data_IF_186172850048
#
_entry.id   IF_186172850048
#
_cell.length_a   1.000
_cell.length_b   1.000
_cell.length_c   1.000
_cell.angle_alpha   90.00
_cell.angle_beta   90.00
_cell.angle_gamma   90.00
#
_symmetry.space_group_name_H-M   'P 1'
#
loop_
_entity.id
_entity.type
_entity.pdbx_description
1 polymer ?
#
# COMPACT_ATOMS: atom_id res chain seq x y z
N UNK A 1 -58.43 -37.96 -65.21
CA UNK A 1 -57.69 -38.38 -66.51
C UNK A 1 -56.94 -37.48 -67.17
N UNK A 2 -55.63 -37.25 -66.98
CA UNK A 2 -54.49 -36.06 -67.87
C UNK A 2 -54.59 -35.04 -66.74
N UNK A 3 -53.57 -34.48 -66.25
CA UNK A 3 -52.09 -34.18 -66.67
C UNK A 3 -51.80 -33.50 -67.77
N UNK A 4 -51.58 -32.19 -67.64
CA UNK A 4 -50.09 -31.67 -67.50
C UNK A 4 -49.49 -30.49 -67.32
N UNK A 5 -48.30 -29.82 -67.29
CA UNK A 5 -47.93 -28.90 -66.21
C UNK A 5 -47.36 -27.87 -66.90
N UNK A 6 -46.92 -26.86 -66.09
CA UNK A 6 -45.47 -25.69 -66.42
C UNK A 6 -45.75 -25.03 -65.14
N UNK A 7 -44.23 -24.99 -64.50
CA UNK A 7 -43.02 -24.84 -64.41
C UNK A 7 -42.65 -23.31 -63.85
N UNK A 8 -41.96 -23.34 -62.92
CA UNK A 8 -41.00 -22.44 -62.02
C UNK A 8 -40.94 -21.23 -62.22
N UNK A 9 -41.04 -20.48 -60.47
CA UNK A 9 -39.92 -19.28 -60.13
C UNK A 9 -39.76 -20.31 -58.69
N UNK A 10 -38.16 -20.54 -58.35
CA UNK A 10 -37.29 -20.04 -57.47
C UNK A 10 -37.13 -18.47 -56.78
N UNK A 11 -37.87 -17.96 -55.97
CA UNK A 11 -37.10 -17.25 -55.67
C UNK A 11 -36.66 -17.11 -53.73
N UNK A 12 -35.74 -17.63 -53.50
CA UNK A 12 -34.88 -17.32 -52.16
C UNK A 12 -35.01 -16.22 -51.99
N UNK A 13 -35.77 -15.61 -50.85
CA UNK A 13 -35.28 -14.81 -49.91
C UNK A 13 -34.76 -15.46 -48.41
N UNK A 14 -33.34 -15.73 -48.52
CA UNK A 14 -32.98 -15.43 -46.69
C UNK A 14 -33.27 -14.09 -46.22
N UNK A 15 -33.35 -14.42 -45.25
CA UNK A 15 -33.18 -13.42 -44.08
C UNK A 15 -33.44 -13.87 -42.91
N UNK A 16 -33.03 -15.01 -42.02
CA UNK A 16 -32.34 -14.78 -40.84
C UNK A 16 -32.59 -13.77 -39.37
N UNK A 17 -32.93 -14.54 -38.75
CA UNK A 17 -33.09 -14.83 -37.42
C UNK A 17 -32.90 -13.09 -36.26
N UNK A 18 -34.57 -12.90 -35.66
CA UNK A 18 -34.22 -12.11 -34.54
C UNK A 18 -33.23 -12.59 -33.47
N UNK A 19 -32.43 -11.70 -32.71
CA UNK A 19 -31.98 -12.01 -31.46
C UNK A 19 -30.95 -11.13 -30.89
N UNK A 20 -30.45 -10.10 -31.79
CA UNK A 20 -29.02 -9.36 -30.91
C UNK A 20 -29.15 -8.88 -29.93
N UNK A 21 -30.49 -8.09 -29.64
CA UNK A 21 -30.96 -7.40 -28.84
C UNK A 21 -31.39 -7.63 -27.34
N UNK A 22 -31.35 -8.68 -26.85
CA UNK A 22 -31.73 -8.86 -25.34
C UNK A 22 -30.41 -9.47 -24.72
N UNK A 23 -29.21 -9.74 -24.94
CA UNK A 23 -28.04 -10.15 -24.12
C UNK A 23 -27.42 -9.19 -23.21
N UNK A 24 -27.19 -7.99 -23.52
CA UNK A 24 -26.76 -6.85 -23.16
C UNK A 24 -26.92 -6.14 -22.17
N UNK A 25 -28.02 -6.57 -21.67
CA UNK A 25 -28.92 -6.34 -19.85
C UNK A 25 -28.16 -7.27 -18.74
N UNK A 26 -27.82 -8.22 -18.91
CA UNK A 26 -27.22 -9.54 -18.29
C UNK A 26 -25.69 -9.57 -17.24
N UNK A 27 -25.30 -8.60 -18.46
CA UNK A 27 -23.53 -8.17 -17.75
C UNK A 27 -23.57 -7.52 -16.79
N UNK A 28 -24.38 -6.35 -17.15
CA UNK A 28 -23.84 -5.32 -15.83
C UNK A 28 -24.83 -5.13 -14.68
N UNK A 29 -25.49 -5.74 -14.55
CA UNK A 29 -26.22 -6.23 -13.13
C UNK A 29 -25.64 -7.24 -12.23
N UNK A 30 -25.01 -8.06 -13.01
CA UNK A 30 -24.13 -9.34 -12.31
C UNK A 30 -22.90 -8.89 -11.50
N UNK A 31 -22.00 -7.62 -12.56
CA UNK A 31 -20.49 -7.03 -12.07
C UNK A 31 -21.22 -6.48 -10.86
N UNK A 32 -22.24 -5.36 -10.79
CA UNK A 32 -22.50 -4.52 -9.70
C UNK A 32 -23.42 -5.10 -8.59
N UNK A 33 -23.80 -6.30 -8.74
CA UNK A 33 -24.18 -7.17 -7.37
C UNK A 33 -22.68 -8.22 -6.64
N UNK A 34 -21.52 -8.36 -7.65
CA UNK A 34 -20.28 -8.84 -7.28
C UNK A 34 -19.57 -7.62 -6.31
N UNK A 35 -19.58 -6.94 -6.87
CA UNK A 35 -19.27 -5.55 -6.57
C UNK A 35 -19.23 -5.26 -5.25
N UNK A 36 -20.92 -5.74 -4.93
CA UNK A 36 -21.59 -5.09 -3.96
C UNK A 36 -21.46 -6.36 -3.00
N UNK A 37 -21.81 -7.03 -3.26
CA UNK A 37 -21.01 -8.21 -2.41
C UNK A 37 -19.63 -8.57 -2.24
N UNK A 38 -18.20 -8.19 -2.64
CA UNK A 38 -17.46 -8.23 -2.29
C UNK A 38 -17.39 -6.46 -1.23
N UNK A 39 -17.64 -5.83 -1.62
CA UNK A 39 -17.92 -4.59 -0.89
C UNK A 39 -18.82 -4.55 0.55
N UNK A 40 -19.41 -5.52 0.54
CA UNK A 40 -20.17 -5.94 2.11
C UNK A 40 -19.43 -7.13 2.51
N UNK A 41 -18.71 -7.97 1.92
CA UNK A 41 -18.17 -9.09 2.85
C UNK A 41 -16.68 -8.28 3.32
N UNK A 42 -16.18 -7.24 2.63
CA UNK A 42 -14.82 -6.40 2.88
C UNK A 42 -15.37 -5.61 4.44
N UNK A 43 -16.66 -5.23 4.62
CA UNK A 43 -17.43 -4.68 5.72
C UNK A 43 -17.46 -5.86 6.73
N UNK A 44 -17.44 -7.12 6.60
CA UNK A 44 -18.20 -8.28 7.20
C UNK A 44 -16.91 -8.80 8.03
N UNK A 45 -15.91 -8.74 7.47
CA UNK A 45 -14.60 -9.70 7.90
C UNK A 45 -13.52 -8.53 8.57
N UNK A 46 -14.00 -8.08 9.44
CA UNK A 46 -12.92 -7.57 10.14
C UNK A 46 -12.07 -8.68 11.32
N UNK A 47 -10.65 -9.15 10.62
CA UNK A 47 -9.56 -10.04 11.40
C UNK A 47 -9.47 -9.51 12.41
N UNK A 48 -10.29 -9.95 13.76
CA UNK A 48 -10.00 -8.66 15.23
C UNK A 48 -8.34 -9.83 15.60
N UNK A 49 -7.61 -8.70 15.89
CA UNK A 49 -6.13 -9.46 16.83
C UNK A 49 -5.51 -9.99 16.17
N UNK A 50 -5.47 -11.34 15.14
CA UNK A 50 -4.43 -11.50 14.20
C UNK A 50 -3.48 -11.20 13.77
N UNK A 51 -3.94 -9.14 13.14
CA UNK A 51 -3.14 -8.89 12.03
C UNK A 51 -1.56 -9.06 12.09
N UNK A 52 -1.19 -8.74 13.02
CA UNK A 52 0.23 -8.43 13.72
C UNK A 52 1.37 -9.33 14.30
N UNK A 53 0.63 -10.47 14.57
CA UNK A 53 1.33 -11.57 14.86
C UNK A 53 2.21 -12.18 14.37
N UNK A 54 3.05 -12.52 14.20
CA UNK A 54 4.34 -13.27 13.89
C UNK A 54 4.57 -12.49 12.31
N UNK A 55 4.12 -11.30 12.23
CA UNK A 55 4.84 -10.24 10.96
C UNK A 55 6.10 -9.66 11.42
N UNK A 56 6.90 -9.68 9.74
CA UNK A 56 8.36 -9.17 9.62
C UNK A 56 7.82 -8.06 8.97
N UNK A 57 7.94 -6.73 9.20
CA UNK A 57 7.97 -5.86 8.59
C UNK A 57 9.31 -5.58 8.23
N UNK A 58 9.63 -5.18 7.03
CA UNK A 58 10.55 -4.18 6.56
C UNK A 58 10.95 -2.76 6.07
N UNK A 59 11.03 -1.14 6.22
CA UNK A 59 11.38 -0.25 5.80
C UNK A 59 12.45 0.29 4.95
N UNK A 60 12.35 1.47 4.22
CA UNK A 60 13.34 2.33 4.10
C UNK A 60 12.73 2.99 3.51
N UNK A 61 13.62 4.54 3.64
CA UNK A 61 12.79 5.59 3.45
C UNK A 61 14.07 6.51 2.88
N UNK A 62 13.77 7.33 2.10
CA UNK A 62 14.84 8.83 2.16
C UNK A 62 13.81 9.89 2.27
N UNK A 63 14.49 10.70 2.87
CA UNK A 63 13.85 12.16 3.31
C UNK A 63 14.76 13.01 3.03
N UNK A 64 14.49 14.86 3.88
CA UNK A 64 14.95 15.56 3.43
C UNK A 64 15.66 15.88 4.95
N UNK A 65 16.46 16.20 4.96
CA UNK A 65 17.40 16.61 6.62
C UNK A 65 16.92 18.03 6.32
N UNK A 66 16.85 18.86 7.92
CA UNK A 66 17.19 20.12 8.25
C UNK A 66 16.93 20.08 9.46
N UNK A 67 18.55 20.75 9.63
CA UNK A 67 19.06 21.62 10.88
C UNK A 67 19.13 22.75 11.14
N UNK A 68 18.57 23.44 11.90
CA UNK A 68 19.16 24.61 12.94
C UNK A 68 19.92 24.51 13.82
N UNK A 69 21.70 24.72 13.68
CA UNK A 69 22.45 24.89 14.54
C UNK A 69 21.99 26.05 15.35
N UNK A 70 21.96 26.03 16.49
CA UNK A 70 21.51 27.15 17.49
C UNK A 70 22.68 28.15 17.84
N UNK A 71 23.91 27.16 17.61
CA UNK A 71 25.03 27.95 17.90
C UNK A 71 25.75 28.87 16.61
N UNK A 72 25.80 28.50 15.46
CA UNK A 72 26.35 28.97 13.97
C UNK A 72 25.24 29.70 13.32
N UNK A 73 23.88 29.95 13.96
CA UNK A 73 22.95 30.17 12.98
C UNK A 73 22.70 30.02 11.61
N UNK A 74 23.48 28.58 11.32
CA UNK A 74 23.41 28.10 9.78
C UNK A 74 22.27 27.40 9.72
N UNK A 75 21.75 27.39 8.86
CA UNK A 75 20.75 26.80 8.45
C UNK A 75 21.37 25.40 7.22
N UNK A 76 21.60 24.10 7.77
CA UNK A 76 21.90 23.10 7.19
C UNK A 76 20.57 22.11 6.86
N UNK A 77 21.06 21.75 5.27
CA UNK A 77 20.44 20.86 4.70
C UNK A 77 21.01 19.73 4.51
N UNK A 78 20.20 18.18 4.04
CA UNK A 78 20.57 17.21 4.03
C UNK A 78 19.33 15.85 3.54
N UNK A 79 20.60 15.05 3.14
CA UNK A 79 19.57 13.59 3.32
C UNK A 79 19.88 12.60 4.19
N UNK A 80 18.06 12.77 4.76
CA UNK A 80 18.09 11.53 5.36
C UNK A 80 17.48 10.07 5.05
N UNK A 81 18.13 8.84 5.24
CA UNK A 81 17.56 8.04 4.96
C UNK A 81 17.71 6.60 6.26
N UNK A 82 16.37 6.35 5.95
CA UNK A 82 16.29 5.06 7.73
C UNK A 82 15.87 4.08 7.06
N UNK A 83 16.73 3.04 7.77
CA UNK A 83 15.88 1.57 7.58
C UNK A 83 15.05 1.20 8.78
N UNK A 84 14.17 0.41 8.75
CA UNK A 84 13.20 -0.25 9.73
C UNK A 84 12.93 -1.51 9.79
N UNK A 85 13.33 -2.24 10.92
CA UNK A 85 12.61 -3.61 10.84
C UNK A 85 11.75 -3.84 11.87
N UNK A 86 10.53 -4.13 11.74
CA UNK A 86 9.70 -4.43 13.03
C UNK A 86 9.16 -6.24 12.99
N UNK A 87 9.50 -6.55 14.13
CA UNK A 87 8.99 -7.88 14.38
C UNK A 87 7.57 -8.13 15.53
N UNK A 88 6.16 -8.53 15.30
CA UNK A 88 5.35 -8.22 15.83
C UNK A 88 5.30 -9.53 16.53
N UNK A 89 5.35 -9.61 17.94
CA UNK A 89 5.74 -10.31 19.11
C UNK A 89 4.57 -10.71 19.41
N UNK A 90 3.01 -9.84 19.48
CA UNK A 90 1.49 -10.31 19.43
C UNK A 90 0.49 -9.37 18.91
N UNK A 91 -0.24 -9.64 19.51
CA UNK A 91 -1.66 -8.65 18.94
C UNK A 91 -1.69 -7.01 19.29
N UNK A 92 -0.49 -6.82 20.08
CA UNK A 92 -0.47 -5.61 20.26
C UNK A 92 1.23 -4.74 20.54
N UNK A 93 1.88 -6.18 20.72
CA UNK A 93 3.52 -5.74 20.46
C UNK A 93 4.30 -5.96 19.58
N UNK A 94 5.11 -5.01 19.48
CA UNK A 94 6.37 -5.51 17.82
C UNK A 94 7.55 -4.86 18.93
N UNK A 95 8.80 -5.53 18.40
CA UNK A 95 9.78 -4.96 18.56
C UNK A 95 10.67 -3.92 17.54
N UNK A 96 11.11 -3.09 17.31
CA UNK A 96 11.37 -2.16 16.40
C UNK A 96 12.66 -1.89 16.42
N UNK A 97 13.68 -2.00 15.39
CA UNK A 97 14.96 -1.29 15.10
C UNK A 97 15.14 -0.57 14.04
N UNK A 98 15.36 0.74 14.16
CA UNK A 98 15.63 1.82 13.25
C UNK A 98 16.81 2.20 12.72
N UNK A 99 17.61 2.18 12.09
CA UNK A 99 18.93 2.54 11.63
C UNK A 99 18.67 4.18 10.62
N UNK A 100 19.01 5.08 11.32
CA UNK A 100 19.13 6.35 10.69
C UNK A 100 20.32 6.98 9.98
N UNK A 101 20.66 7.38 9.00
CA UNK A 101 21.53 8.03 8.08
C UNK A 101 21.93 9.10 7.83
N UNK A 102 22.11 10.31 8.54
CA UNK A 102 21.83 11.72 7.75
C UNK A 102 23.34 12.13 7.10
N UNK A 103 23.01 12.85 5.99
CA UNK A 103 24.12 13.21 5.16
C UNK A 103 23.68 15.05 5.19
N UNK A 104 24.82 16.05 6.20
CA UNK A 104 23.85 17.25 6.38
C UNK A 104 25.00 18.13 5.48
N UNK A 105 24.87 18.87 5.01
CA UNK A 105 25.64 20.39 4.19
C UNK A 105 24.87 21.83 4.77
N UNK A 106 25.53 22.44 4.88
CA UNK A 106 27.22 23.05 4.35
C UNK A 106 28.31 23.67 5.37
N UNK A 107 29.29 24.19 4.79
CA UNK A 107 30.50 24.69 4.92
C UNK A 107 31.75 23.20 5.51
N UNK A 108 31.36 22.34 6.36
CA UNK A 108 31.91 21.15 6.57
C UNK A 108 30.60 20.08 6.84
N UNK A 109 31.30 18.71 5.90
CA UNK A 109 30.47 17.76 5.91
C UNK A 109 29.94 17.54 7.08
N UNK A 110 28.63 17.01 7.87
CA UNK A 110 28.30 16.34 9.22
C UNK A 110 27.56 14.88 8.34
N UNK A 111 27.93 14.19 8.73
CA UNK A 111 27.57 12.54 9.06
C UNK A 111 26.84 12.12 10.35
N UNK A 112 25.98 11.99 10.63
CA UNK A 112 25.18 11.45 11.48
C UNK A 112 24.30 10.28 11.03
N UNK A 113 24.78 9.36 12.43
CA UNK A 113 23.81 8.44 12.66
C UNK A 113 23.37 7.83 13.72
N UNK A 114 22.48 6.94 13.58
CA UNK A 114 21.84 6.58 14.72
C UNK A 114 21.21 5.08 14.69
N UNK A 115 21.21 4.35 15.67
CA UNK A 115 20.70 3.04 15.86
C UNK A 115 19.73 2.91 16.95
N UNK A 116 18.30 3.04 16.48
CA UNK A 116 17.81 2.85 17.90
C UNK A 116 16.93 1.41 17.81
N UNK A 117 16.54 0.95 19.32
CA UNK A 117 15.60 -0.39 19.03
C UNK A 117 14.47 0.02 20.03
N UNK A 118 13.39 -0.45 19.75
CA UNK A 118 11.72 0.13 20.92
C UNK A 118 11.15 -1.57 20.96
N UNK A 119 10.78 -1.13 21.99
CA UNK A 119 9.44 -2.04 21.88
C UNK A 119 8.36 -0.79 21.99
N UNK A 120 7.43 -1.00 21.05
CA UNK A 120 6.59 -0.59 20.13
C UNK A 120 5.21 -1.64 21.12
N UNK A 121 3.80 -0.39 21.41
CA UNK A 121 2.94 -0.62 21.51
C UNK A 121 1.97 -0.15 20.44
N UNK A 122 1.42 -1.49 20.04
CA UNK A 122 0.50 -0.73 19.08
C UNK A 122 -1.59 -1.23 19.30
N UNK A 123 -2.11 0.15 19.28
CA UNK A 123 -3.22 0.19 19.47
C UNK A 123 -4.41 -0.42 18.54
N UNK A 124 -4.75 -1.22 18.08
CA UNK A 124 -6.02 -1.15 16.81
C UNK A 124 -7.44 -0.88 17.11
N UNK A 125 -7.73 0.54 16.60
CA UNK A 125 -8.83 1.19 16.93
C UNK A 125 -9.10 1.74 15.46
N UNK A 126 -10.02 0.50 14.98
CA UNK A 126 -10.95 0.68 13.92
C UNK A 126 -10.48 1.44 12.54
N UNK A 127 -9.51 1.99 12.55
CA UNK A 127 -9.16 3.24 11.36
C UNK A 127 -7.92 3.84 11.48
N UNK A 128 -7.04 4.26 13.05
CA UNK A 128 -5.76 4.89 13.08
C UNK A 128 -5.57 3.80 14.19
N UNK A 129 -3.82 3.64 13.82
CA UNK A 129 -3.45 2.53 14.71
C UNK A 129 -2.19 3.82 15.40
N UNK A 130 -2.46 3.96 16.40
CA UNK A 130 -1.98 4.99 17.14
C UNK A 130 -0.27 3.75 17.61
N UNK A 131 0.83 4.02 17.78
CA UNK A 131 2.11 3.01 17.92
C UNK A 131 2.46 4.10 19.26
N UNK A 132 2.76 3.57 20.19
CA UNK A 132 3.32 4.03 22.02
C UNK A 132 4.91 3.36 21.55
N UNK A 133 5.91 3.76 21.10
CA UNK A 133 7.06 3.25 21.31
C UNK A 133 8.28 3.55 22.46
N UNK A 134 8.80 2.86 23.09
CA UNK A 134 9.68 2.82 24.17
C UNK A 134 11.36 2.06 23.99
N UNK A 135 12.21 2.78 23.76
CA UNK A 135 13.35 2.35 23.52
C UNK A 135 14.91 2.83 24.09
N UNK A 136 16.08 2.25 23.40
CA UNK A 136 17.64 2.74 23.86
C UNK A 136 18.04 2.61 22.49
N UNK A 137 18.56 3.51 22.12
CA UNK A 137 19.54 4.05 20.92
C UNK A 137 20.51 4.80 21.16
N UNK A 138 21.69 4.57 20.14
CA UNK A 138 22.96 5.14 20.27
C UNK A 138 23.20 6.12 19.07
N UNK A 139 23.18 7.39 19.00
CA UNK A 139 24.10 8.35 18.06
C UNK A 139 25.40 7.83 17.74
N UNK A 140 25.95 9.16 16.83
CA UNK A 140 27.06 9.59 16.13
C UNK A 140 27.46 10.00 15.03
N UNK A 141 28.29 11.45 15.58
CA UNK A 141 28.42 12.41 14.52
C UNK A 141 29.54 12.33 14.26
N UNK A 142 29.89 12.50 13.13
CA UNK A 142 31.21 12.93 12.21
C UNK A 142 30.91 13.92 11.44
N UNK A 143 32.34 15.81 12.30
CA UNK A 143 32.02 16.59 11.29
C UNK A 143 33.57 15.84 10.31
N UNK A 144 33.58 16.25 9.08
CA UNK A 144 34.90 16.10 8.21
C UNK A 144 35.45 17.89 8.28
N UNK A 145 36.65 18.14 8.92
CA UNK A 145 37.21 19.05 9.09
C UNK A 145 37.57 19.27 10.31
N UNK A 146 37.90 18.48 11.34
CA UNK A 146 39.18 18.97 12.94
C UNK A 146 40.30 18.59 12.37
#
# INVERSE_FOLDING_TARGET
MASRPRSLMLTLRSQAAPQACARARLGLGSAIALFGALALGMLVGVPVAAAYEDTIQLGVSAGYAHQLDAEENERRHGLDLTALADFGLNDAWSLRAVAQHQLVFPSAPLRKTALLFEAAYILDIVRVVPVFGVGIGAATEVREGA
#
